data_IF_075681813098
#
_entry.id   IF_075681813098
#
_cell.length_a   1.000
_cell.length_b   1.000
_cell.length_c   1.000
_cell.angle_alpha   90.00
_cell.angle_beta   90.00
_cell.angle_gamma   90.00
#
_symmetry.space_group_name_H-M   'P 1'
#
loop_
_entity.id
_entity.type
_entity.pdbx_description
1 polymer ?
#
# COMPACT_ATOMS: atom_id res chain seq x y z
N UNK A 1 -26.74 -27.51 -4.72
CA UNK A 1 -25.11 -27.29 -4.68
C UNK A 1 -24.66 -25.56 -3.84
N UNK A 2 -24.26 -25.73 -2.66
CA UNK A 2 -23.79 -24.77 -2.32
C UNK A 2 -22.31 -24.11 -3.32
N UNK A 3 -22.63 -23.22 -4.00
CA UNK A 3 -20.77 -22.67 -4.20
C UNK A 3 -20.69 -21.52 -3.34
N UNK A 4 -19.46 -22.04 -1.84
CA UNK A 4 -19.29 -21.15 -1.06
C UNK A 4 -18.11 -20.46 -1.92
N UNK A 5 -18.47 -19.31 -2.56
CA UNK A 5 -17.56 -18.10 -2.73
C UNK A 5 -16.70 -17.82 -1.49
N UNK A 6 -16.15 -17.79 -1.17
CA UNK A 6 -14.97 -17.62 -0.03
C UNK A 6 -14.78 -16.05 -0.46
N UNK A 7 -15.38 -15.22 -1.10
CA UNK A 7 -14.72 -13.62 -0.62
C UNK A 7 -14.30 -13.18 0.32
N UNK A 8 -12.56 -13.45 0.03
CA UNK A 8 -11.40 -13.27 0.57
C UNK A 8 -11.90 -11.46 1.16
N UNK A 9 -12.93 -10.86 1.69
CA UNK A 9 -13.09 -9.58 1.59
C UNK A 9 -11.92 -8.87 2.13
N UNK A 10 -10.83 -8.23 1.86
CA UNK A 10 -10.01 -7.49 2.20
C UNK A 10 -10.60 -6.07 3.07
N UNK A 11 -10.93 -5.99 4.32
CA UNK A 11 -11.29 -5.09 4.84
C UNK A 11 -10.83 -4.01 4.28
N UNK A 12 -10.00 -3.60 3.46
CA UNK A 12 -9.14 -2.88 3.26
C UNK A 12 -9.16 -2.60 1.67
N UNK A 13 -9.74 -1.61 1.06
CA UNK A 13 -9.59 -1.33 -0.45
C UNK A 13 -9.19 -0.43 -0.92
N UNK A 14 -8.26 -0.47 -2.24
CA UNK A 14 -7.72 0.33 -2.48
C UNK A 14 -7.83 0.67 -4.11
N UNK A 15 -8.32 1.76 -4.32
CA UNK A 15 -8.67 2.22 -5.75
C UNK A 15 -7.92 1.98 -6.75
N UNK A 16 -6.71 1.42 -6.72
CA UNK A 16 -6.17 1.18 -7.90
C UNK A 16 -4.68 -0.51 -8.00
N UNK A 17 -5.04 -0.89 -9.09
CA UNK A 17 -4.35 -2.35 -8.86
C UNK A 17 -2.99 -1.91 -9.06
N UNK A 18 -2.84 -1.43 -9.57
CA UNK A 18 -1.26 -0.64 -10.29
C UNK A 18 -1.17 0.89 -10.15
N UNK A 19 0.22 1.85 -10.17
CA UNK A 19 0.35 2.66 -9.91
C UNK A 19 1.69 2.94 -11.26
N UNK A 20 1.45 4.66 -11.75
CA UNK A 20 2.19 4.78 -12.94
C UNK A 20 2.80 6.25 -12.43
N UNK A 21 3.63 6.27 -12.15
CA UNK A 21 4.84 7.34 -11.94
C UNK A 21 5.16 8.29 -13.30
N UNK A 22 4.72 9.17 -13.85
CA UNK A 22 5.78 9.85 -14.95
C UNK A 22 6.94 11.13 -14.30
N UNK A 23 8.09 10.66 -15.12
CA UNK A 23 9.29 11.65 -14.64
C UNK A 23 8.48 13.24 -14.22
N UNK A 24 7.54 13.33 -15.13
CA UNK A 24 6.82 15.01 -14.59
C UNK A 24 6.46 15.04 -13.48
N UNK A 25 5.84 13.88 -13.02
CA UNK A 25 4.35 14.02 -11.82
C UNK A 25 5.41 14.35 -11.09
N UNK A 26 5.02 15.58 -9.57
CA UNK A 26 5.37 15.56 -8.79
C UNK A 26 4.94 15.03 -7.67
N UNK A 27 3.53 14.22 -7.73
CA UNK A 27 3.12 13.19 -6.72
C UNK A 27 2.28 12.37 -7.52
N UNK A 28 1.74 11.51 -7.08
CA UNK A 28 0.85 10.71 -7.41
C UNK A 28 -0.23 10.14 -6.25
N UNK A 29 -1.77 10.44 -6.53
CA UNK A 29 -2.35 9.83 -5.19
C UNK A 29 -3.30 9.03 -5.66
N UNK A 30 -3.77 8.04 -4.43
CA UNK A 30 -4.58 6.96 -4.32
C UNK A 30 -5.07 6.86 -3.10
N UNK A 31 -6.44 6.60 -2.93
CA UNK A 31 -7.14 6.33 -2.04
C UNK A 31 -7.74 4.87 -1.56
N UNK A 32 -7.38 5.14 -0.05
CA UNK A 32 -7.49 3.80 0.76
C UNK A 32 -8.99 3.65 1.75
N UNK A 33 -9.46 2.57 2.02
CA UNK A 33 -10.93 2.79 2.50
C UNK A 33 -10.83 1.38 3.13
N UNK A 34 -11.35 2.00 4.90
CA UNK A 34 -11.85 0.61 5.41
C UNK A 34 -12.66 0.65 5.51
N UNK A 35 -13.57 -0.55 5.01
CA UNK A 35 -14.76 -1.10 4.60
C UNK A 35 -15.45 -2.27 5.96
N UNK A 36 -14.42 -2.44 6.81
CA UNK A 36 -14.78 -2.82 8.19
C UNK A 36 -15.82 -2.18 8.48
N UNK A 37 -16.86 -2.42 9.61
CA UNK A 37 -17.77 -2.08 9.78
C UNK A 37 -17.21 -2.14 11.73
N UNK A 38 -16.80 -2.76 11.91
CA UNK A 38 -16.00 -2.81 13.75
C UNK A 38 -14.64 -2.64 13.88
N UNK A 39 -13.66 -2.89 12.75
CA UNK A 39 -12.25 -2.87 12.93
C UNK A 39 -11.69 -1.98 12.30
N UNK A 40 -10.75 -1.55 13.15
CA UNK A 40 -9.93 -0.33 12.65
C UNK A 40 -8.37 -0.55 12.68
N UNK A 41 -7.84 0.08 11.33
CA UNK A 41 -6.54 -1.10 11.16
C UNK A 41 -5.16 0.35 11.48
N UNK A 42 -3.90 -0.25 11.84
CA UNK A 42 -2.81 0.24 11.43
C UNK A 42 -2.59 0.22 10.17
N UNK A 43 -2.52 1.37 9.33
CA UNK A 43 -1.74 0.82 7.86
C UNK A 43 -0.01 1.41 7.55
N UNK A 44 0.52 0.76 7.54
CA UNK A 44 2.17 0.85 7.06
C UNK A 44 2.57 0.96 5.68
N UNK A 45 3.05 1.93 4.91
CA UNK A 45 3.21 2.07 3.53
C UNK A 45 4.04 2.54 3.21
N UNK A 46 5.52 1.73 2.13
CA UNK A 46 6.43 2.47 1.62
C UNK A 46 6.85 1.30 0.55
N UNK A 47 7.40 2.36 -0.37
CA UNK A 47 7.99 2.16 -1.91
C UNK A 47 9.68 1.05 -1.93
N UNK A 48 9.61 -0.07 -2.11
CA UNK A 48 10.80 -0.33 -2.55
C UNK A 48 11.34 -1.12 -4.03
N UNK A 49 12.49 -2.27 -3.99
CA UNK A 49 12.58 -2.07 -5.50
C UNK A 49 12.24 -3.07 -5.72
N UNK A 50 12.02 -3.21 -7.04
CA UNK A 50 11.53 -5.21 -7.62
C UNK A 50 11.95 -6.04 -7.06
N UNK A 51 13.32 -5.91 -7.17
CA UNK A 51 14.18 -6.89 -6.65
C UNK A 51 14.48 -7.30 -5.64
N UNK A 52 13.93 -8.32 -4.81
CA UNK A 52 13.85 -8.43 -2.95
C UNK A 52 15.31 -8.61 -2.34
N UNK A 53 16.36 -8.98 -3.09
CA UNK A 53 17.43 -9.02 -3.00
C UNK A 53 18.57 -7.43 -2.57
N UNK A 54 17.41 -6.73 -3.19
CA UNK A 54 18.07 -4.77 -3.14
C UNK A 54 17.70 -4.03 -2.25
N UNK A 55 17.91 -4.42 -0.92
CA UNK A 55 17.73 -3.36 0.25
C UNK A 55 18.07 -1.92 0.33
N UNK A 56 18.86 -1.94 -0.34
CA UNK A 56 18.37 -0.06 -0.54
C UNK A 56 17.27 0.54 -0.66
N UNK A 57 17.54 1.75 0.05
CA UNK A 57 16.34 3.01 -0.54
C UNK A 57 15.75 3.13 -1.50
N UNK A 58 14.24 2.66 -1.48
CA UNK A 58 13.69 3.23 -3.28
C UNK A 58 13.32 4.13 -3.22
N UNK A 59 13.41 5.10 -4.89
CA UNK A 59 13.66 6.95 -4.21
C UNK A 59 12.20 7.27 -4.69
N UNK A 60 11.29 6.74 -3.61
CA UNK A 60 9.92 6.99 -3.53
C UNK A 60 9.54 6.99 -2.35
N UNK A 61 8.64 8.02 -1.80
CA UNK A 61 8.12 7.88 0.00
C UNK A 61 6.58 7.87 -0.24
N UNK A 62 6.21 7.13 0.68
CA UNK A 62 4.58 7.06 0.58
C UNK A 62 3.99 8.40 2.05
N UNK A 63 3.31 8.99 1.92
CA UNK A 63 3.15 10.27 2.56
C UNK A 63 1.69 10.43 2.96
N UNK A 64 1.49 10.27 4.26
CA UNK A 64 1.74 9.22 5.08
C UNK A 64 2.50 8.20 4.98
N UNK A 65 3.17 7.61 5.71
CA UNK A 65 3.56 6.35 5.71
C UNK A 65 2.66 5.59 6.81
N UNK A 66 2.57 5.79 7.71
CA UNK A 66 1.64 5.43 8.75
C UNK A 66 0.14 5.90 8.93
N UNK A 67 -0.78 5.46 9.19
CA UNK A 67 -2.14 6.23 9.22
C UNK A 67 -2.78 4.43 10.21
N UNK A 68 -3.61 5.26 11.06
CA UNK A 68 -4.79 4.80 11.72
C UNK A 68 -5.83 5.05 11.02
N UNK A 69 -6.81 3.91 10.24
CA UNK A 69 -8.06 4.03 9.84
C UNK A 69 -8.85 3.68 10.75
N UNK A 70 -9.94 3.97 10.48
CA UNK A 70 -11.30 3.60 11.81
C UNK A 70 -12.58 2.92 10.87
N UNK A 71 -13.36 2.22 11.10
CA UNK A 71 -14.35 1.77 10.42
C UNK A 71 -14.68 2.87 9.46
N UNK A 72 -15.20 2.12 8.29
CA UNK A 72 -15.53 3.26 7.39
C UNK A 72 -14.64 4.80 7.11
N UNK A 73 -13.90 4.79 7.61
CA UNK A 73 -13.14 6.17 7.02
C UNK A 73 -12.37 5.82 5.92
N UNK A 74 -11.95 6.88 4.39
CA UNK A 74 -11.21 6.91 3.95
C UNK A 74 -10.08 7.64 3.89
N UNK A 75 -8.93 7.89 3.20
CA UNK A 75 -7.78 8.47 3.18
C UNK A 75 -7.08 8.74 1.86
N UNK A 76 -6.41 9.45 1.65
CA UNK A 76 -5.73 9.81 0.13
C UNK A 76 -4.12 9.80 0.55
N UNK A 77 -3.51 8.96 -0.06
CA UNK A 77 -1.87 8.84 0.15
C UNK A 77 -1.66 9.41 -0.94
N UNK A 78 0.07 10.03 -1.20
CA UNK A 78 0.95 10.43 -1.92
C UNK A 78 1.99 9.20 -1.93
N UNK A 79 2.74 9.13 -3.33
CA UNK A 79 3.36 8.46 -3.70
C UNK A 79 4.33 9.78 -4.11
N UNK A 80 5.15 10.37 -3.71
CA UNK A 80 6.52 11.03 -3.64
C UNK A 80 7.75 10.64 -4.62
N UNK A 81 8.00 11.15 -5.71
CA UNK A 81 9.84 11.00 -6.09
C UNK A 81 10.79 11.25 -5.24
N UNK A 82 11.69 10.79 -4.32
CA UNK A 82 12.34 12.00 -3.64
C UNK A 82 14.26 11.83 -4.03
N UNK A 83 14.05 11.37 -5.07
CA UNK A 83 15.25 11.18 -5.51
C UNK A 83 15.54 11.32 -7.77
N UNK A 84 16.37 12.15 -8.49
CA UNK A 84 16.46 11.43 -9.17
C UNK A 84 16.50 9.93 -9.56
N UNK A 85 16.15 9.24 -10.66
CA UNK A 85 15.96 7.69 -11.06
C UNK A 85 17.08 8.01 -12.43
N UNK A 86 18.35 7.06 -12.40
CA UNK A 86 19.74 7.10 -13.14
C UNK A 86 18.88 6.47 -14.62
N UNK A 87 17.99 5.25 -14.60
CA UNK A 87 17.86 4.58 -16.36
C UNK A 87 16.71 5.90 -16.73
N UNK A 88 17.25 6.22 -17.65
CA UNK A 88 16.66 7.35 -18.49
C UNK A 88 15.60 6.79 -19.73
N UNK A 89 15.93 5.42 -20.43
CA UNK A 89 16.07 5.11 -21.77
C UNK A 89 14.92 3.94 -21.32
N UNK A 90 14.65 3.62 -20.43
CA UNK A 90 13.18 2.82 -20.28
C UNK A 90 12.47 2.77 -19.30
N UNK A 91 11.10 2.20 -18.90
CA UNK A 91 10.92 2.29 -17.71
C UNK A 91 11.22 1.37 -16.50
N UNK A 92 10.99 1.94 -15.33
CA UNK A 92 11.26 1.20 -14.17
C UNK A 92 10.62 0.55 -13.48
N UNK A 93 10.28 -0.36 -12.66
CA UNK A 93 9.65 -1.04 -12.06
C UNK A 93 9.73 -0.98 -10.41
N UNK A 94 8.84 -0.47 -9.38
CA UNK A 94 9.10 -0.69 -8.00
C UNK A 94 7.79 -1.51 -7.34
N UNK A 95 7.74 -1.72 -6.08
CA UNK A 95 6.92 -2.36 -5.40
C UNK A 95 6.65 -1.36 -3.94
N UNK A 96 5.14 -1.21 -4.60
CA UNK A 96 4.21 -0.29 -3.36
C UNK A 96 3.60 -1.82 -2.07
N UNK A 97 4.70 -1.48 -0.74
CA UNK A 97 4.28 -2.26 -0.10
C UNK A 97 3.20 -1.57 0.89
N UNK A 98 2.09 -2.15 0.93
CA UNK A 98 0.65 -1.97 2.28
C UNK A 98 0.56 -3.04 3.13
N UNK A 99 0.79 -2.78 4.82
CA UNK A 99 0.83 -3.37 5.69
C UNK A 99 -0.05 -3.22 6.70
N UNK A 100 -1.37 -4.05 6.66
CA UNK A 100 -2.28 -3.78 7.15
C UNK A 100 -2.24 -4.41 8.69
N UNK A 101 -2.56 -3.83 10.52
CA UNK A 101 -2.33 -4.57 11.23
C UNK A 101 -3.45 -4.09 11.93
N UNK A 102 -4.45 -5.12 12.49
CA UNK A 102 -6.00 -4.76 13.18
C UNK A 102 -5.20 -4.33 14.17
N UNK A 103 -6.04 -3.23 15.33
CA UNK A 103 -5.79 -2.86 16.55
C UNK A 103 -7.18 -3.92 17.27
N UNK A 104 -5.99 -4.29 18.18
CA UNK A 104 -7.37 -4.98 19.05
C UNK A 104 -7.62 -4.03 20.29
N UNK A 105 -8.77 -4.34 20.69
CA UNK A 105 -9.31 -3.44 21.96
C UNK A 105 -9.13 -4.31 23.33
N UNK A 106 -9.03 -3.57 24.41
CA UNK A 106 -8.86 -4.75 25.64
C UNK A 106 -9.57 -6.06 25.76
N UNK A 107 -10.57 -5.77 25.67
CA UNK A 107 -11.58 -6.86 25.11
C UNK A 107 -11.23 -8.19 24.31
N UNK A 108 -10.72 -7.90 23.95
CA UNK A 108 -9.67 -9.09 22.79
C UNK A 108 -7.89 -9.44 23.56
N UNK A 109 -7.87 -8.15 23.92
CA UNK A 109 -6.38 -8.79 24.46
C UNK A 109 -6.17 -10.42 25.20
N UNK A 110 -7.28 -10.02 26.14
CA UNK A 110 -7.25 -11.70 27.06
C UNK A 110 -8.00 -12.50 25.69
N UNK A 111 -7.89 -12.55 24.97
CA UNK A 111 -8.62 -13.97 24.05
C UNK A 111 -7.48 -14.26 23.38
N UNK A 112 -6.78 -15.19 23.46
CA UNK A 112 -5.74 -16.10 22.09
C UNK A 112 -6.12 -15.75 20.89
N UNK A 113 -6.48 -14.68 20.57
CA UNK A 113 -6.22 -14.06 18.98
C UNK A 113 -5.11 -14.01 18.28
N UNK A 114 -4.83 -15.01 17.10
CA UNK A 114 -3.92 -15.07 15.94
C UNK A 114 -4.30 -13.74 15.49
N UNK A 115 -3.31 -12.72 15.68
CA UNK A 115 -3.25 -11.71 15.00
C UNK A 115 -2.53 -11.95 13.56
N UNK A 116 -3.01 -11.79 12.46
CA UNK A 116 -2.26 -11.83 10.96
C UNK A 116 -2.67 -10.06 10.75
N UNK A 117 -0.94 -9.83 10.52
CA UNK A 117 -0.79 -8.29 9.56
C UNK A 117 -0.67 -9.38 8.12
N UNK A 118 -1.49 -8.57 7.37
CA UNK A 118 -1.64 -8.96 5.73
C UNK A 118 -0.87 -7.64 5.14
N UNK A 119 0.09 -8.18 4.36
CA UNK A 119 0.67 -7.47 3.48
C UNK A 119 0.55 -7.29 1.98
N UNK A 120 -0.09 -6.59 1.42
CA UNK A 120 0.06 -6.24 -0.13
C UNK A 120 0.87 -5.73 -0.95
N UNK A 121 0.90 -5.65 -2.06
CA UNK A 121 2.37 -5.34 -2.96
C UNK A 121 1.67 -4.97 -4.00
N UNK A 122 1.98 -3.78 -4.86
CA UNK A 122 1.35 -3.30 -5.83
C UNK A 122 2.47 -3.36 -6.46
N UNK A 123 2.31 -2.99 -8.18
CA UNK A 123 3.46 -2.33 -8.97
C UNK A 123 3.52 -1.21 -9.18
N UNK A 124 4.58 -0.43 -9.39
CA UNK A 124 4.37 1.15 -9.41
C UNK A 124 5.72 1.34 -10.45
N UNK A 125 5.05 1.63 -11.55
CA UNK A 125 5.69 1.87 -13.03
C UNK A 125 6.45 3.15 -12.95
N UNK A 126 7.53 3.45 -13.50
CA UNK A 126 8.23 4.50 -13.55
C UNK A 126 8.47 5.14 -14.95
N UNK A 127 8.19 5.80 -15.75
CA UNK A 127 8.38 6.10 -17.15
C UNK A 127 9.28 7.55 -17.38
N UNK A 128 9.95 7.39 -17.62
CA UNK A 128 10.89 8.71 -17.72
C UNK A 128 10.46 9.33 -19.07
N UNK A 129 10.99 10.61 -18.85
CA UNK A 129 10.39 11.51 -19.97
C UNK A 129 11.01 11.33 -21.55
N UNK A 130 12.10 10.52 -21.39
CA UNK A 130 12.84 10.21 -22.53
C UNK A 130 12.19 9.34 -23.67
N UNK A 131 11.18 8.35 -23.27
CA UNK A 131 10.40 7.22 -23.96
C UNK A 131 9.10 7.72 -24.55
#
# INVERSE_FOLDING_TARGET
SFVFTFSCYASIQINKDRFFYKEQDKEILFDIRNKSEQKTYIIQSWVSHYNKEDNSEAPFIISPSLIRLAPNENFTLKIIKTDDIKEINQESVYRVNIKLVPVIDDEMADKNLLLISLNSIYNLFYTPSNI
#
